data_IF_298884177839
#
_entry.id   IF_298884177839
#
_cell.length_a   1.000
_cell.length_b   1.000
_cell.length_c   1.000
_cell.angle_alpha   90.00
_cell.angle_beta   90.00
_cell.angle_gamma   90.00
#
_symmetry.space_group_name_H-M   'P 1'
#
loop_
_entity.id
_entity.type
_entity.pdbx_description
1 polymer ?
#
# COMPACT_ATOMS: atom_id res chain seq x y z
N UNK A 1 22.35 2.25 -29.77
CA UNK A 1 21.87 2.62 -28.52
C UNK A 1 20.58 3.11 -29.22
N UNK A 2 19.54 2.66 -29.32
CA UNK A 2 18.83 3.09 -29.41
C UNK A 2 17.77 3.40 -28.00
N UNK A 3 17.40 5.07 -28.32
CA UNK A 3 16.19 5.61 -27.26
C UNK A 3 14.87 4.87 -27.49
N UNK A 4 14.21 3.93 -26.55
CA UNK A 4 12.91 4.27 -27.05
C UNK A 4 12.50 5.48 -26.66
N UNK A 5 11.58 5.89 -28.24
CA UNK A 5 10.36 7.10 -27.93
C UNK A 5 9.06 6.82 -26.91
N UNK A 6 9.11 8.04 -26.37
CA UNK A 6 8.95 8.53 -25.00
C UNK A 6 7.15 7.75 -24.84
N UNK A 7 6.57 7.74 -25.79
CA UNK A 7 5.08 7.28 -26.39
C UNK A 7 4.89 5.42 -26.06
N UNK A 8 6.13 4.48 -25.82
CA UNK A 8 5.85 3.24 -25.52
C UNK A 8 6.31 2.86 -23.87
N UNK A 9 6.09 3.33 -23.04
CA UNK A 9 6.26 3.56 -21.98
C UNK A 9 4.91 2.91 -21.02
N UNK A 10 4.96 1.93 -20.73
CA UNK A 10 3.58 1.26 -20.34
C UNK A 10 3.42 1.59 -18.70
N UNK A 11 4.80 2.15 -18.30
CA UNK A 11 5.01 2.29 -16.75
C UNK A 11 5.25 3.63 -16.66
N UNK A 12 4.90 4.45 -15.61
CA UNK A 12 5.37 5.77 -15.46
C UNK A 12 6.63 5.73 -14.00
N UNK A 13 7.09 7.06 -14.22
CA UNK A 13 8.47 6.67 -13.47
C UNK A 13 8.06 6.52 -12.00
N UNK A 14 6.95 6.61 -11.85
CA UNK A 14 6.65 6.31 -10.05
C UNK A 14 6.08 5.03 -10.01
N UNK A 15 6.00 3.64 -11.00
CA UNK A 15 5.77 2.70 -11.03
C UNK A 15 7.13 2.06 -11.38
N UNK A 16 8.03 2.67 -12.09
CA UNK A 16 9.54 2.24 -12.52
C UNK A 16 10.51 2.55 -11.13
N UNK A 17 9.82 3.20 -9.90
CA UNK A 17 10.17 3.88 -8.61
C UNK A 17 10.16 2.23 -7.65
N UNK A 18 8.91 1.83 -7.95
CA UNK A 18 8.50 0.77 -7.11
C UNK A 18 8.69 -0.77 -7.76
N UNK A 19 9.10 -0.82 -8.72
CA UNK A 19 10.06 -1.87 -9.77
C UNK A 19 11.15 -2.07 -9.10
N UNK A 20 11.59 -0.69 -8.80
CA UNK A 20 13.59 -1.14 -8.16
C UNK A 20 13.11 -1.42 -6.94
N UNK A 21 12.30 -1.23 -5.84
CA UNK A 21 12.17 -2.02 -4.66
C UNK A 21 11.63 -3.37 -4.53
N UNK A 22 11.13 -3.91 -5.71
CA UNK A 22 10.66 -4.98 -5.73
C UNK A 22 11.79 -6.40 -5.02
N UNK A 23 12.84 -6.21 -5.40
CA UNK A 23 13.79 -7.54 -5.19
C UNK A 23 13.99 -7.29 -3.64
N UNK A 24 13.88 -6.24 -2.91
CA UNK A 24 13.88 -5.90 -1.35
C UNK A 24 12.73 -6.11 -0.92
N UNK A 25 11.95 -5.88 -1.45
CA UNK A 25 10.36 -6.29 -0.47
C UNK A 25 9.87 -7.48 -0.29
N UNK A 26 10.42 -8.65 -1.80
CA UNK A 26 10.27 -9.72 -1.91
C UNK A 26 10.86 -10.30 -0.86
N UNK A 27 12.36 -9.77 -0.61
CA UNK A 27 13.09 -10.52 0.37
C UNK A 27 13.02 -10.11 1.52
N UNK A 28 11.98 -9.11 2.06
CA UNK A 28 11.07 -9.37 3.34
C UNK A 28 9.81 -9.79 3.32
N UNK A 29 9.68 -10.82 2.65
CA UNK A 29 8.40 -11.67 2.38
C UNK A 29 6.92 -10.71 1.53
N UNK A 30 7.42 -10.10 0.64
CA UNK A 30 5.82 -9.20 0.05
C UNK A 30 6.25 -9.69 -0.85
N UNK A 31 5.39 -9.74 -2.06
CA UNK A 31 5.16 -9.86 -3.32
C UNK A 31 4.38 -8.72 -3.80
N UNK A 32 4.86 -8.35 -4.71
CA UNK A 32 4.44 -6.96 -5.30
C UNK A 32 3.48 -7.37 -6.14
N UNK A 33 2.18 -6.87 -6.96
CA UNK A 33 1.37 -7.18 -8.04
C UNK A 33 2.32 -7.46 -9.33
N UNK A 34 1.75 -8.21 -10.60
CA UNK A 34 2.53 -8.48 -11.53
C UNK A 34 3.12 -7.90 -12.05
N UNK A 35 2.01 -6.36 -12.46
CA UNK A 35 2.16 -4.90 -12.60
C UNK A 35 3.79 -4.52 -12.54
N UNK A 36 4.39 -4.78 -11.15
CA UNK A 36 5.91 -4.15 -10.70
C UNK A 36 6.90 -5.10 -10.07
N UNK A 37 6.83 -6.38 -11.22
CA UNK A 37 7.68 -7.71 -11.52
C UNK A 37 8.73 -6.97 -12.50
N UNK A 38 10.35 -6.83 -12.22
CA UNK A 38 10.93 -6.30 -13.09
C UNK A 38 10.88 -6.73 -15.26
N UNK A 39 10.22 -7.51 -15.04
CA UNK A 39 10.59 -8.81 -16.28
C UNK A 39 8.98 -9.17 -16.98
N UNK A 40 8.06 -8.07 -16.28
CA UNK A 40 6.40 -8.03 -16.83
C UNK A 40 6.00 -7.83 -17.85
N UNK A 41 5.49 -8.86 -18.00
CA UNK A 41 4.60 -8.76 -19.75
C UNK A 41 3.52 -7.73 -19.64
N UNK A 42 2.63 -6.93 -19.55
CA UNK A 42 1.32 -6.91 -20.08
C UNK A 42 0.16 -8.12 -20.13
N UNK A 43 -0.46 -8.54 -19.46
CA UNK A 43 -1.47 -9.60 -19.76
C UNK A 43 -2.10 -9.51 -21.10
N UNK A 44 -2.65 -8.52 -21.39
CA UNK A 44 -3.14 -7.91 -22.77
C UNK A 44 -2.38 -8.36 -24.29
N UNK A 45 -0.93 -8.54 -23.73
CA UNK A 45 -0.17 -8.78 -25.52
C UNK A 45 -0.15 -10.21 -25.39
N UNK A 46 -0.42 -11.32 -24.28
CA UNK A 46 0.00 -12.10 -24.61
C UNK A 46 -1.09 -13.43 -25.73
N UNK A 47 -1.70 -12.58 -26.10
CA UNK A 47 -2.80 -13.23 -26.59
C UNK A 47 -4.01 -11.91 -27.31
N UNK A 48 -4.23 -12.30 -28.69
CA UNK A 48 -4.97 -11.70 -29.40
C UNK A 48 -6.26 -11.59 -28.88
N UNK A 49 -7.36 -10.34 -29.27
CA UNK A 49 -8.32 -9.95 -28.59
C UNK A 49 -8.46 -9.87 -27.05
N UNK A 50 -7.60 -9.62 -25.96
CA UNK A 50 -7.67 -9.06 -24.76
C UNK A 50 -7.95 -7.58 -24.99
N UNK A 51 -8.96 -6.87 -24.15
CA UNK A 51 -8.94 -5.83 -23.99
C UNK A 51 -7.92 -5.17 -22.79
N UNK A 52 -7.59 -4.21 -23.14
CA UNK A 52 -6.35 -3.96 -21.76
C UNK A 52 -7.30 -3.60 -20.57
N UNK A 53 -8.56 -2.66 -20.83
CA UNK A 53 -9.42 -2.15 -19.43
C UNK A 53 -9.84 -3.52 -18.74
N UNK A 54 -9.96 -4.37 -19.24
CA UNK A 54 -10.10 -5.80 -18.61
C UNK A 54 -9.40 -6.21 -17.79
N UNK A 55 -7.96 -5.97 -17.51
CA UNK A 55 -7.16 -6.81 -17.14
C UNK A 55 -6.53 -5.97 -15.80
N UNK A 56 -6.02 -6.50 -14.65
CA UNK A 56 -6.15 -6.02 -13.45
C UNK A 56 -5.06 -5.55 -13.32
N UNK A 57 -3.83 -5.80 -14.17
CA UNK A 57 -2.93 -5.38 -14.43
C UNK A 57 -2.63 -3.92 -15.51
N UNK A 58 -3.44 -3.97 -15.67
CA UNK A 58 -3.58 -2.32 -16.70
C UNK A 58 -4.00 -1.01 -15.91
N UNK A 59 -4.46 -1.39 -14.45
CA UNK A 59 -4.89 -0.22 -13.84
C UNK A 59 -3.75 0.23 -12.86
N UNK A 60 -3.31 1.46 -13.19
CA UNK A 60 -2.49 1.99 -11.78
C UNK A 60 -3.78 3.63 -11.09
N UNK A 61 -4.15 3.28 -10.27
CA UNK A 61 -4.49 4.20 -9.56
C UNK A 61 -4.05 4.31 -7.71
N UNK A 62 -2.64 3.95 -7.52
CA UNK A 62 -2.38 3.95 -6.31
C UNK A 62 -1.72 5.37 -6.08
N UNK A 63 -1.74 6.06 -4.82
CA UNK A 63 -0.89 7.35 -4.50
C UNK A 63 0.46 7.13 -4.41
N UNK A 64 1.61 8.09 -5.06
CA UNK A 64 2.85 7.78 -5.74
C UNK A 64 3.49 7.35 -4.54
N UNK A 65 2.98 7.18 -3.15
CA UNK A 65 3.59 6.76 -2.08
C UNK A 65 3.01 5.17 -1.12
N UNK A 66 1.89 4.70 -2.08
CA UNK A 66 1.13 3.58 -1.45
C UNK A 66 0.85 3.05 -2.47
N UNK A 67 1.39 1.46 -1.94
CA UNK A 67 0.91 0.19 -2.85
C UNK A 67 0.29 -1.34 -2.38
N UNK A 68 -0.57 -2.09 -3.27
CA UNK A 68 -0.89 -3.12 -2.21
C UNK A 68 0.18 -4.12 -3.11
N UNK A 69 -0.01 -5.10 -1.64
CA UNK A 69 0.89 -6.17 -1.79
C UNK A 69 0.39 -7.50 -1.35
N UNK A 70 0.96 -8.24 -1.36
CA UNK A 70 0.67 -10.36 -0.52
C UNK A 70 1.58 -10.67 0.07
N UNK A 71 1.47 -10.39 1.71
CA UNK A 71 2.35 -11.03 2.37
C UNK A 71 3.13 -12.78 2.01
N UNK A 72 3.62 -13.30 1.79
CA UNK A 72 3.97 -14.60 1.42
C UNK A 72 3.61 -15.57 2.32
N UNK A 73 3.61 -15.34 3.49
CA UNK A 73 3.58 -16.48 4.46
C UNK A 73 2.47 -16.79 5.10
N UNK A 74 1.44 -16.38 4.56
CA UNK A 74 -0.26 -15.97 4.96
C UNK A 74 -1.34 -15.96 3.81
N UNK A 75 -0.32 -15.57 2.44
CA UNK A 75 -1.06 -14.77 1.82
C UNK A 75 -2.03 -13.67 1.83
N UNK A 76 -1.73 -13.43 3.19
CA UNK A 76 -2.34 -11.78 3.77
C UNK A 76 -1.79 -10.40 2.85
N UNK A 77 -3.35 -9.98 1.91
CA UNK A 77 -3.14 -8.85 1.31
C UNK A 77 -2.36 -7.25 2.16
N UNK A 78 -1.99 -6.64 1.84
CA UNK A 78 -1.66 -5.94 2.82
C UNK A 78 -1.13 -4.40 1.61
N UNK A 79 -1.38 -3.45 2.59
CA UNK A 79 -0.94 -1.71 2.27
C UNK A 79 0.65 -1.60 2.23
N UNK A 80 1.64 -1.43 1.56
CA UNK A 80 3.00 -1.49 1.73
C UNK A 80 2.83 0.63 1.32
N UNK A 81 3.25 1.93 2.70
CA UNK A 81 3.21 2.75 2.32
C UNK A 81 4.51 3.64 2.93
N UNK A 82 5.40 3.99 1.81
CA UNK A 82 6.16 4.63 1.80
C UNK A 82 6.33 6.13 2.83
N UNK A 83 7.04 5.92 4.16
CA UNK A 83 7.15 7.02 4.93
C UNK A 83 8.33 7.47 5.18
N UNK A 84 8.54 8.78 4.31
CA UNK A 84 9.88 9.49 4.39
C UNK A 84 9.49 10.88 5.25
N UNK A 85 10.33 11.65 5.96
CA UNK A 85 10.59 13.17 6.25
C UNK A 85 10.72 13.88 5.10
N UNK A 86 10.00 14.92 5.99
CA UNK A 86 9.21 16.10 5.09
C UNK A 86 11.02 17.14 4.82
N UNK A 87 11.50 17.26 4.18
CA UNK A 87 12.34 18.59 4.11
C UNK A 87 12.09 19.56 5.09
N UNK A 88 10.86 19.78 5.20
CA UNK A 88 10.32 21.31 6.18
C UNK A 88 9.64 21.13 7.20
N UNK A 89 10.00 19.79 7.90
CA UNK A 89 9.55 19.53 9.50
C UNK A 89 9.68 17.98 9.60
N UNK A 90 9.22 18.01 10.83
CA UNK A 90 8.54 16.27 11.37
C UNK A 90 7.87 15.54 10.79
N UNK A 91 7.46 15.68 10.15
CA UNK A 91 5.86 15.12 8.84
C UNK A 91 6.54 14.31 8.20
N UNK A 92 6.06 12.59 8.44
CA UNK A 92 6.51 11.29 8.73
C UNK A 92 7.58 10.77 9.57
N UNK A 93 7.93 11.46 10.75
CA UNK A 93 9.17 10.88 11.09
C UNK A 93 7.82 10.70 12.37
N UNK A 94 6.93 11.72 13.10
CA UNK A 94 5.73 11.61 13.80
C UNK A 94 4.69 10.61 13.47
N UNK A 95 4.37 10.32 11.89
CA UNK A 95 4.02 8.84 11.82
C UNK A 95 4.33 8.00 11.86
N UNK A 96 5.69 7.75 11.80
CA UNK A 96 5.88 6.73 11.90
C UNK A 96 5.90 6.09 13.40
N UNK A 97 6.26 7.33 14.12
CA UNK A 97 6.45 7.27 15.33
C UNK A 97 5.07 6.90 16.94
N UNK A 98 3.80 7.60 15.69
CA UNK A 98 2.64 7.20 16.57
C UNK A 98 2.23 5.85 15.83
N UNK A 99 2.55 5.55 14.76
CA UNK A 99 1.85 3.82 14.06
C UNK A 99 2.32 2.95 14.98
N UNK A 100 3.95 3.19 15.13
CA UNK A 100 4.31 2.14 16.27
C UNK A 100 3.50 2.31 17.35
N UNK A 101 3.80 3.31 18.12
CA UNK A 101 3.05 3.39 19.78
C UNK A 101 1.89 2.33 19.45
N UNK A 102 0.68 2.94 18.66
CA UNK A 102 -0.45 2.86 18.70
C UNK A 102 -0.58 0.92 17.96
N UNK A 103 0.69 0.40 17.51
CA UNK A 103 0.85 -1.00 17.32
C UNK A 103 1.16 -1.59 18.23
N UNK A 104 1.86 -0.56 19.60
CA UNK A 104 2.21 -1.98 20.46
C UNK A 104 1.32 -1.95 21.81
N UNK A 105 1.82 -2.93 22.53
CA UNK A 105 1.29 -3.06 23.87
C UNK A 105 1.64 -2.06 24.95
N UNK A 106 0.49 -1.75 25.59
CA UNK A 106 -0.71 -1.89 25.95
C UNK A 106 -1.45 -1.01 25.40
N UNK A 107 -1.18 -0.33 23.95
CA UNK A 107 -2.47 0.22 23.09
C UNK A 107 -3.16 -0.55 22.17
N UNK A 108 -2.38 -1.29 21.77
CA UNK A 108 -2.84 -2.28 20.55
C UNK A 108 -3.61 -3.33 21.11
N UNK A 109 -3.66 -3.29 22.47
CA UNK A 109 -4.80 -4.79 22.74
C UNK A 109 -5.59 -3.86 23.62
N UNK A 110 -5.95 -2.63 23.62
CA UNK A 110 -7.10 -1.36 24.25
C UNK A 110 -8.05 -1.59 23.11
N UNK A 111 -9.39 -1.90 23.68
CA UNK A 111 -10.92 -2.04 22.75
C UNK A 111 -11.21 -0.87 22.49
N UNK A 112 -10.76 0.39 23.05
CA UNK A 112 -10.50 1.30 22.61
C UNK A 112 -9.75 2.31 21.36
N UNK A 113 -9.04 1.86 20.80
CA UNK A 113 -8.17 1.86 19.92
C UNK A 113 -7.98 1.21 18.41
N UNK A 114 -8.96 2.37 17.86
CA UNK A 114 -9.30 1.76 16.29
C UNK A 114 -8.37 2.68 15.59
N UNK A 115 -6.75 2.69 15.84
CA UNK A 115 -5.80 2.83 14.99
C UNK A 115 -5.64 1.78 14.03
N UNK A 116 -4.98 1.94 12.87
CA UNK A 116 -5.02 0.73 11.91
C UNK A 116 -3.74 0.60 12.36
N UNK A 117 -3.45 -1.15 12.55
CA UNK A 117 -2.37 -1.62 12.98
C UNK A 117 -1.02 -1.19 11.86
N UNK A 118 0.06 -1.54 12.40
CA UNK A 118 1.33 -1.19 11.67
C UNK A 118 1.97 -2.56 11.97
N UNK A 119 1.85 -3.53 10.83
CA UNK A 119 2.18 -4.86 10.59
C UNK A 119 3.40 -5.30 10.93
N UNK A 120 4.20 -4.90 10.08
CA UNK A 120 5.95 -4.71 9.87
C UNK A 120 6.36 -3.22 9.38
N UNK A 121 7.72 -2.86 9.47
CA UNK A 121 8.30 -1.67 9.27
C UNK A 121 9.64 -2.31 9.05
N UNK A 122 10.65 -1.24 8.07
CA UNK A 122 11.63 -1.45 7.44
C UNK A 122 12.38 -0.28 6.83
N UNK A 123 13.10 -0.22 6.70
CA UNK A 123 13.83 1.37 5.95
C UNK A 123 13.72 1.00 4.73
N UNK A 124 13.30 1.98 3.93
CA UNK A 124 13.98 1.94 2.40
C UNK A 124 15.46 2.02 1.99
N UNK A 125 15.51 1.56 1.01
CA UNK A 125 16.98 1.49 0.33
C UNK A 125 17.51 2.36 0.43
N UNK A 126 18.37 3.06 0.52
CA UNK A 126 19.74 4.74 -0.57
C UNK A 126 18.50 5.73 0.08
N UNK A 127 17.43 5.95 0.72
CA UNK A 127 17.14 6.81 1.34
C UNK A 127 16.30 6.59 2.69
N UNK A 128 16.13 8.05 3.26
CA UNK A 128 16.11 8.19 4.88
C UNK A 128 14.52 8.40 4.79
N UNK A 129 13.81 7.10 5.20
CA UNK A 129 12.71 6.76 4.91
C UNK A 129 12.05 5.26 5.62
N UNK A 130 11.07 4.78 5.64
CA UNK A 130 11.00 3.39 5.94
C UNK A 130 9.59 2.84 4.95
N UNK A 131 9.56 1.55 4.78
CA UNK A 131 8.33 1.09 4.37
C UNK A 131 7.60 0.89 5.36
N UNK A 132 6.07 0.82 5.64
CA UNK A 132 5.28 0.70 6.83
C UNK A 132 3.96 0.08 6.27
N UNK A 133 3.95 -1.54 6.49
CA UNK A 133 2.99 -2.47 6.17
C UNK A 133 1.72 -2.32 7.30
N UNK A 134 0.77 -2.28 6.28
CA UNK A 134 -0.66 -2.09 6.96
C UNK A 134 -1.79 -3.33 6.47
N UNK A 135 -3.03 -3.39 7.03
CA UNK A 135 -4.24 -4.38 6.93
C UNK A 135 -4.46 -3.59 5.08
N UNK A 136 -4.75 -4.12 4.37
CA UNK A 136 -5.42 -3.47 3.23
C UNK A 136 -6.81 -3.61 3.48
N UNK A 137 -7.17 -1.84 3.71
CA UNK A 137 -8.84 -1.95 4.21
C UNK A 137 -9.70 -1.36 2.79
N UNK A 138 -10.78 -1.66 3.04
CA UNK A 138 -11.94 -1.24 2.20
C UNK A 138 -12.29 0.05 2.69
N UNK A 139 -13.22 0.99 1.71
CA UNK A 139 -13.36 2.43 1.75
C UNK A 139 -14.50 2.05 2.99
N UNK A 140 -14.57 3.11 3.81
CA UNK A 140 -15.62 2.66 4.80
C UNK A 140 -17.59 3.05 4.40
N UNK A 141 -17.23 3.42 3.35
CA UNK A 141 -18.56 3.24 2.66
C UNK A 141 -19.11 2.41 2.16
N UNK A 142 -18.24 1.41 2.13
CA UNK A 142 -18.48 -0.14 1.62
C UNK A 142 -18.40 -1.31 1.96
N UNK A 143 -19.21 -2.32 2.68
CA UNK A 143 -20.66 -2.07 1.79
C UNK A 143 -21.56 -0.35 2.41
N UNK A 144 -22.76 -0.21 2.08
CA UNK A 144 -22.99 0.92 1.85
C UNK A 144 -23.65 0.99 3.34
N UNK A 145 -23.88 1.67 4.02
CA UNK A 145 -24.63 1.50 5.64
C UNK A 145 -26.22 0.77 5.23
N UNK A 146 -26.96 -0.40 5.97
CA UNK A 146 -27.92 -0.67 5.15
C UNK A 146 -28.81 -0.14 6.18
N UNK A 147 -29.12 0.19 7.33
CA UNK A 147 -29.79 1.10 8.98
C UNK A 147 -29.21 1.77 10.26
N UNK A 148 -30.09 2.53 10.01
CA UNK A 148 -29.62 3.25 10.96
C UNK A 148 -28.71 2.70 12.51
N UNK A 149 -28.56 1.72 12.96
CA UNK A 149 -27.96 0.86 13.63
C UNK A 149 -26.72 0.92 13.25
N UNK A 150 -26.17 0.49 12.28
CA UNK A 150 -25.06 0.54 11.58
C UNK A 150 -23.85 2.11 11.51
N UNK A 151 -25.13 3.18 10.98
CA UNK A 151 -24.66 4.21 11.17
C UNK A 151 -24.37 4.46 12.85
N UNK A 152 -25.16 4.72 13.50
CA UNK A 152 -24.50 4.89 14.63
C UNK A 152 -23.47 4.30 15.32
N UNK A 153 -23.81 2.54 14.96
CA UNK A 153 -22.46 2.07 15.22
C UNK A 153 -20.72 2.23 14.68
N UNK A 154 -20.93 3.05 13.56
CA UNK A 154 -19.83 3.67 12.80
C UNK A 154 -19.56 5.22 13.77
N UNK A 155 -20.55 5.82 14.17
CA UNK A 155 -20.29 7.46 15.13
C UNK A 155 -19.74 6.62 15.80
N UNK A 156 -20.29 5.76 17.01
CA UNK A 156 -19.91 5.34 18.18
C UNK A 156 -17.74 4.80 17.94
N UNK A 157 -17.80 4.07 17.17
CA UNK A 157 -16.20 3.66 16.89
C UNK A 157 -15.70 4.92 16.53
N UNK A 158 -15.76 6.08 15.89
CA UNK A 158 -14.89 7.39 15.53
C UNK A 158 -14.80 8.65 16.67
N UNK A 159 -16.53 8.26 17.45
CA UNK A 159 -16.35 9.36 18.41
C UNK A 159 -15.88 8.59 19.79
N UNK A 160 -15.51 7.66 19.99
CA UNK A 160 -15.51 6.31 21.34
C UNK A 160 -14.44 7.45 21.45
N UNK A 161 -14.48 8.31 23.02
CA UNK A 161 -13.99 8.57 23.96
C UNK A 161 -12.94 7.68 24.63
N UNK A 162 -11.32 7.46 24.67
CA UNK A 162 -10.77 6.38 25.46
C UNK A 162 -10.89 7.60 26.68
#
# INVERSE_FOLDING_TARGET
MTSAEPEDRLRSELEERWVSYQPYLLSKGYRLRPRYQPDWIPSWTIKDDIDSFSCEDSVDSMPVRVLDATRINDDYRVIIKMVTPSGKGQEGVEELELLRRFSSSPLRDDPSNHVVPCLDTFPIPDMDGHFVVMPLLGTYSYPPFFNMAEVHAFLHQIFEVG
#
